data_IF_565260318718
#
_entry.id   IF_565260318718
#
_cell.length_a   1.000
_cell.length_b   1.000
_cell.length_c   1.000
_cell.angle_alpha   90.00
_cell.angle_beta   90.00
_cell.angle_gamma   90.00
#
_symmetry.space_group_name_H-M   'P 1'
#
loop_
_entity.id
_entity.type
_entity.pdbx_description
1 polymer ?
#
# COMPACT_ATOMS: atom_id res chain seq x y z
N UNK A 1 0.82 -10.49 -17.42
CA UNK A 1 1.81 -9.76 -16.25
C UNK A 1 3.19 -10.42 -17.07
N UNK A 2 4.07 -9.19 -16.58
CA UNK A 2 5.05 -8.46 -16.68
C UNK A 2 6.42 -9.16 -16.33
N UNK A 3 7.22 -9.60 -16.47
CA UNK A 3 8.40 -10.29 -15.19
C UNK A 3 9.61 -9.50 -15.47
N UNK A 4 10.02 -8.58 -14.28
CA UNK A 4 10.94 -8.17 -13.89
C UNK A 4 11.92 -9.14 -13.47
N UNK A 5 13.49 -9.77 -13.76
CA UNK A 5 14.16 -10.38 -13.46
C UNK A 5 15.62 -9.96 -13.24
N UNK A 6 16.29 -10.81 -12.42
CA UNK A 6 17.86 -10.33 -11.62
C UNK A 6 18.33 -12.29 -11.95
N UNK A 7 19.55 -12.08 -12.58
CA UNK A 7 20.32 -13.41 -12.85
C UNK A 7 20.36 -14.05 -11.51
N UNK A 8 20.49 -13.81 -10.31
CA UNK A 8 20.22 -14.17 -8.94
C UNK A 8 19.22 -14.99 -8.84
N UNK A 9 18.07 -15.05 -9.87
CA UNK A 9 16.53 -15.47 -9.38
C UNK A 9 16.02 -14.75 -8.42
N UNK A 10 16.14 -13.71 -8.51
CA UNK A 10 14.60 -12.63 -7.70
C UNK A 10 14.10 -12.34 -9.23
N UNK A 11 13.07 -12.18 -8.81
CA UNK A 11 11.81 -11.20 -9.64
C UNK A 11 10.75 -10.67 -9.02
N UNK A 12 10.60 -9.85 -10.03
CA UNK A 12 9.05 -9.19 -9.38
C UNK A 12 8.19 -9.37 -11.02
N UNK A 13 7.24 -9.73 -10.40
CA UNK A 13 5.28 -9.82 -11.87
C UNK A 13 4.56 -8.56 -11.57
N UNK A 14 4.57 -7.71 -12.87
CA UNK A 14 3.69 -6.99 -12.90
C UNK A 14 2.65 -7.23 -13.54
N UNK A 15 1.15 -6.54 -13.44
CA UNK A 15 0.04 -7.22 -14.25
C UNK A 15 -0.15 -5.37 -14.12
N UNK A 16 -0.41 -5.03 -16.12
CA UNK A 16 -1.04 -4.08 -16.34
C UNK A 16 -2.65 -3.73 -15.40
N UNK A 17 -3.34 -4.53 -14.87
CA UNK A 17 -4.57 -4.72 -14.28
C UNK A 17 -4.73 -3.80 -13.30
N UNK A 18 -4.76 -2.53 -12.94
CA UNK A 18 -4.55 -2.15 -11.70
C UNK A 18 -2.91 -1.33 -10.95
N UNK A 19 -2.27 -1.58 -12.72
CA UNK A 19 -0.57 -1.24 -12.27
C UNK A 19 -0.24 -1.81 -11.14
N UNK A 20 -0.53 -3.07 -11.03
CA UNK A 20 -0.41 -4.33 -9.38
C UNK A 20 0.80 -5.09 -10.04
N UNK A 21 1.42 -4.71 -8.23
CA UNK A 21 3.04 -5.25 -8.37
C UNK A 21 1.88 -6.92 -7.49
N UNK A 22 2.15 -7.93 -8.55
CA UNK A 22 1.30 -8.94 -8.76
C UNK A 22 2.56 -10.52 -7.73
N UNK A 23 3.72 -10.34 -7.93
CA UNK A 23 4.60 -11.13 -7.13
C UNK A 23 5.73 -10.33 -7.29
N UNK A 24 6.60 -10.92 -5.75
CA UNK A 24 7.76 -10.19 -5.25
C UNK A 24 8.71 -11.28 -4.99
N UNK A 25 9.96 -12.24 -5.25
CA UNK A 25 10.11 -13.58 -4.84
C UNK A 25 11.76 -13.06 -4.95
N UNK A 26 11.79 -14.01 -3.45
CA UNK A 26 13.14 -12.92 -3.11
C UNK A 26 13.54 -14.61 -1.73
N UNK A 27 14.86 -14.43 -1.89
CA UNK A 27 15.58 -15.59 -1.10
C UNK A 27 15.31 -15.82 -0.02
N UNK A 28 15.67 -16.74 0.52
CA UNK A 28 15.73 -16.79 2.44
C UNK A 28 16.83 -16.75 2.66
N UNK A 29 17.41 -16.92 3.50
CA UNK A 29 18.93 -17.08 4.37
C UNK A 29 18.94 -18.41 4.19
N UNK A 30 18.50 -19.56 3.49
CA UNK A 30 19.31 -20.94 2.96
C UNK A 30 19.21 -20.92 1.57
N UNK A 31 18.90 -19.48 0.82
CA UNK A 31 18.76 -19.42 -0.74
C UNK A 31 17.68 -19.97 -1.03
N UNK A 32 16.42 -20.23 -0.59
CA UNK A 32 15.15 -20.85 -1.03
C UNK A 32 14.29 -19.43 -1.61
N UNK A 33 13.85 -19.44 -2.55
CA UNK A 33 12.97 -18.30 -3.48
C UNK A 33 11.52 -19.15 -2.80
N UNK A 34 11.07 -17.74 -2.33
CA UNK A 34 9.32 -17.75 -2.03
C UNK A 34 8.89 -16.39 -2.82
N UNK A 35 7.77 -16.25 -2.78
CA UNK A 35 6.62 -15.33 -3.21
C UNK A 35 6.02 -14.65 -1.75
N UNK A 36 7.04 -13.34 -1.38
CA UNK A 36 6.59 -12.07 -0.06
C UNK A 36 5.23 -11.92 -0.61
N UNK A 37 4.57 -12.02 -1.66
CA UNK A 37 3.04 -11.34 -1.90
C UNK A 37 2.35 -11.71 -1.58
N UNK A 38 1.01 -11.69 -0.83
CA UNK A 38 -0.14 -12.31 -0.98
C UNK A 38 -0.78 -11.89 -2.49
N UNK A 39 -1.58 -12.50 -3.08
CA UNK A 39 -2.07 -12.09 -4.31
C UNK A 39 -3.43 -13.01 -4.13
N UNK A 40 -4.43 -12.27 -5.19
CA UNK A 40 -6.20 -13.00 -5.31
C UNK A 40 -5.50 -14.79 -6.04
N UNK A 41 -6.58 -15.45 -5.74
CA UNK A 41 -6.61 -16.83 -6.61
C UNK A 41 -6.92 -16.06 -8.10
N UNK A 42 -7.82 -15.21 -8.29
CA UNK A 42 -8.13 -14.39 -9.81
C UNK A 42 -7.53 -13.04 -9.94
N UNK A 43 -7.23 -12.77 -11.07
CA UNK A 43 -6.61 -11.64 -11.34
C UNK A 43 -7.95 -10.51 -11.37
N UNK A 44 -7.47 -9.86 -10.45
CA UNK A 44 -8.39 -8.09 -10.20
C UNK A 44 -9.39 -8.80 -8.84
N UNK A 45 -8.96 -9.98 -8.61
CA UNK A 45 -9.71 -9.99 -7.20
C UNK A 45 -9.38 -9.77 -5.87
N UNK A 46 -9.87 -9.97 -5.02
CA UNK A 46 -9.56 -9.50 -3.49
C UNK A 46 -9.53 -8.40 -3.28
N UNK A 47 -9.36 -7.97 -2.19
CA UNK A 47 -9.41 -6.27 -1.34
C UNK A 47 -7.87 -5.85 -1.96
N UNK A 48 -7.85 -5.20 -2.93
CA UNK A 48 -6.81 -4.23 -3.54
C UNK A 48 -5.66 -4.74 -3.09
N UNK A 49 -5.35 -6.39 -3.89
CA UNK A 49 -3.79 -6.82 -3.06
C UNK A 49 -3.07 -6.34 -3.88
N UNK A 50 -1.77 -5.93 -3.89
CA UNK A 50 -0.85 -5.26 -4.96
C UNK A 50 -1.52 -4.48 -5.70
N UNK A 51 -2.50 -3.83 -6.15
CA UNK A 51 -2.87 -2.73 -6.98
C UNK A 51 -2.08 -1.37 -6.59
N UNK A 52 -2.01 -0.74 -7.51
CA UNK A 52 -2.19 1.10 -7.46
C UNK A 52 -2.85 1.46 -7.05
N UNK A 53 -3.46 2.06 -6.32
CA UNK A 53 -4.64 2.66 -6.36
C UNK A 53 -4.66 4.45 -6.43
N UNK A 54 -5.63 5.08 -6.66
CA UNK A 54 -6.23 6.61 -6.72
C UNK A 54 -7.37 6.41 -7.20
N UNK A 55 -7.86 7.83 -7.36
CA UNK A 55 -7.35 9.35 -7.57
C UNK A 55 -6.73 9.55 -6.13
N UNK A 56 -7.30 8.96 -5.41
CA UNK A 56 -7.11 9.26 -3.62
C UNK A 56 -7.19 7.77 -2.97
N UNK A 57 -5.93 7.66 -2.51
CA UNK A 57 -6.06 6.72 -1.33
C UNK A 57 -7.06 6.35 -0.39
N UNK A 58 -7.47 5.40 0.76
CA UNK A 58 -7.95 5.34 1.99
C UNK A 58 -9.43 6.19 1.69
N UNK A 59 -9.69 7.09 2.50
CA UNK A 59 -11.74 7.37 2.62
C UNK A 59 -11.17 8.53 2.20
N UNK A 60 -12.27 9.16 2.05
CA UNK A 60 -12.90 10.82 1.74
C UNK A 60 -14.38 10.73 2.77
N UNK A 61 -14.22 11.27 3.58
CA UNK A 61 -15.44 10.90 4.52
C UNK A 61 -16.84 11.73 4.09
N UNK A 62 -18.11 11.06 3.78
CA UNK A 62 -19.40 11.56 3.31
C UNK A 62 -18.88 11.95 1.55
N UNK A 63 -18.15 10.68 1.14
CA UNK A 63 -17.66 11.28 -0.31
C UNK A 63 -17.82 12.31 -0.82
N UNK A 64 -17.30 13.56 -0.50
CA UNK A 64 -17.28 14.88 -1.00
C UNK A 64 -16.09 15.66 -0.42
N UNK A 65 -15.77 16.55 -1.04
CA UNK A 65 -14.97 17.59 -1.05
C UNK A 65 -15.09 18.38 -1.49
N UNK A 66 -14.95 20.10 -0.51
CA UNK A 66 -15.03 21.06 -1.25
C UNK A 66 -13.41 21.71 -1.85
N UNK A 67 -13.74 22.34 -2.76
CA UNK A 67 -12.37 22.67 -4.10
C UNK A 67 -13.19 24.12 -4.43
N UNK A 68 -12.38 25.33 -4.08
CA UNK A 68 -12.46 26.49 -4.66
C UNK A 68 -13.67 27.12 -4.95
N UNK A 69 -14.78 26.70 -3.60
CA UNK A 69 -15.89 26.83 -3.12
C UNK A 69 -17.02 26.04 -3.66
N UNK A 70 -16.71 25.04 -4.57
CA UNK A 70 -17.73 24.17 -5.24
C UNK A 70 -17.22 22.67 -4.45
N UNK A 71 -18.64 21.95 -4.11
CA UNK A 71 -18.44 21.13 -3.20
C UNK A 71 -18.78 19.69 -4.35
N UNK A 72 -17.39 18.97 -4.71
CA UNK A 72 -17.16 17.65 -5.27
C UNK A 72 -18.15 16.50 -4.78
N UNK A 73 -18.67 15.63 -5.43
CA UNK A 73 -19.67 14.51 -4.89
C UNK A 73 -18.93 13.54 -5.83
N UNK A 74 -18.29 12.47 -4.83
CA UNK A 74 -17.56 11.34 -4.99
C UNK A 74 -18.58 9.72 -5.28
N UNK A 75 -18.17 8.98 -5.97
CA UNK A 75 -18.47 7.88 -6.31
C UNK A 75 -18.05 7.24 -4.44
N UNK A 76 -19.36 7.06 -3.60
CA UNK A 76 -19.20 6.01 -2.50
C UNK A 76 -19.38 4.87 -2.65
N UNK A 77 -18.44 4.11 -2.24
CA UNK A 77 -18.26 2.44 -2.13
C UNK A 77 -18.02 2.33 -0.93
N UNK A 78 -17.91 2.57 0.29
CA UNK A 78 -17.56 1.81 1.37
C UNK A 78 -18.39 2.81 2.34
N UNK A 79 -19.60 2.20 2.43
CA UNK A 79 -21.07 2.88 2.74
C UNK A 79 -20.80 4.27 2.84
N UNK A 80 -20.99 5.67 3.25
CA UNK A 80 -21.34 6.66 3.02
C UNK A 80 -19.79 7.80 2.55
N UNK A 81 -18.74 6.90 2.57
CA UNK A 81 -17.60 7.03 2.04
C UNK A 81 -17.31 7.08 0.79
N UNK A 82 -15.96 7.47 0.16
CA UNK A 82 -15.26 7.50 -0.80
C UNK A 82 -14.06 6.40 -0.42
N UNK A 83 -13.80 5.27 -0.64
CA UNK A 83 -12.27 4.65 -0.42
C UNK A 83 -11.80 4.36 -1.83
N UNK A 84 -10.47 4.30 -1.86
CA UNK A 84 -9.44 4.51 -2.78
C UNK A 84 -9.94 4.68 -4.13
N UNK A 85 -10.44 6.04 -4.12
CA UNK A 85 -10.85 6.46 -5.67
C UNK A 85 -12.19 6.12 -5.69
N UNK A 86 -13.00 5.47 -5.38
CA UNK A 86 -14.45 5.17 -5.79
C UNK A 86 -14.68 3.87 -6.38
N UNK A 87 -15.86 3.33 -6.65
CA UNK A 87 -16.56 1.70 -6.92
C UNK A 87 -15.91 1.60 -8.41
N UNK A 88 -15.06 2.26 -9.51
CA UNK A 88 -14.25 2.01 -10.62
C UNK A 88 -13.38 3.17 -10.25
N UNK A 89 -11.95 2.83 -9.11
CA UNK A 89 -10.98 3.41 -9.28
C UNK A 89 -9.69 3.08 -9.97
N UNK A 90 -8.39 3.50 -10.32
CA UNK A 90 -7.63 3.33 -11.05
C UNK A 90 -6.92 1.72 -10.47
N UNK A 91 -7.38 1.32 -9.76
CA UNK A 91 -6.75 -0.46 -9.33
C UNK A 91 -7.78 -1.20 -10.36
N UNK A 92 -8.76 -0.79 -10.78
CA UNK A 92 -9.93 -1.97 -11.27
C UNK A 92 -9.84 -1.61 -12.75
N UNK A 93 -8.97 -0.98 -13.52
CA UNK A 93 -8.37 -0.68 -14.46
C UNK A 93 -7.25 -1.26 -15.40
N UNK A 94 -7.29 -1.57 -16.68
CA UNK A 94 -6.02 -1.65 -17.87
C UNK A 94 -5.27 -0.61 -18.08
N UNK A 95 -4.05 -0.33 -17.32
CA UNK A 95 -3.02 0.67 -17.87
C UNK A 95 -2.03 -0.38 -18.67
N UNK A 96 -2.01 0.90 -19.97
CA UNK A 96 -1.03 1.40 -20.47
C UNK A 96 0.50 0.97 -20.44
N UNK A 97 0.78 -0.04 -21.07
CA UNK A 97 2.33 0.27 -21.41
C UNK A 97 3.24 0.37 -21.89
N UNK A 98 3.75 1.52 -21.53
CA UNK A 98 4.22 3.16 -22.13
C UNK A 98 5.69 2.84 -22.34
N UNK A 99 6.84 1.69 -21.49
CA UNK A 99 7.24 1.18 -21.34
C UNK A 99 8.13 0.29 -20.90
N UNK A 100 8.59 -0.91 -21.50
CA UNK A 100 9.42 -2.04 -20.84
C UNK A 100 10.45 -2.44 -21.37
N UNK A 101 11.11 -2.94 -20.48
CA UNK A 101 12.50 -3.59 -20.13
C UNK A 101 12.82 -4.34 -19.44
N UNK A 102 13.67 -5.53 -19.56
CA UNK A 102 13.51 -6.90 -18.51
C UNK A 102 13.95 -6.35 -17.20
N UNK A 103 14.11 -5.05 -16.82
CA UNK A 103 13.93 -4.86 -15.29
C UNK A 103 13.46 -3.86 -15.24
N UNK A 104 12.60 -3.17 -16.07
CA UNK A 104 11.49 -2.26 -15.61
C UNK A 104 10.51 -2.31 -16.32
N UNK A 105 9.31 -1.32 -16.13
CA UNK A 105 7.96 -0.82 -16.73
C UNK A 105 7.00 0.02 -16.21
N UNK A 106 7.16 0.96 -17.20
CA UNK A 106 6.36 2.33 -17.00
C UNK A 106 4.66 1.65 -17.47
N UNK A 107 3.95 2.10 -16.64
CA UNK A 107 2.30 1.96 -17.09
C UNK A 107 1.61 3.29 -17.26
N UNK A 108 0.72 3.73 -17.80
CA UNK A 108 0.02 4.66 -17.32
C UNK A 108 -1.34 4.83 -18.04
N UNK A 109 -2.37 5.26 -16.90
CA UNK A 109 -3.62 5.26 -17.23
C UNK A 109 -3.81 7.21 -17.31
N UNK A 110 -5.07 7.27 -18.13
CA UNK A 110 -5.49 8.39 -18.22
C UNK A 110 -7.29 8.10 -17.56
N UNK A 111 -7.23 9.09 -16.85
CA UNK A 111 -8.40 9.43 -16.09
C UNK A 111 -9.09 10.54 -16.13
N UNK A 112 -10.65 10.89 -17.08
CA UNK A 112 -11.32 11.88 -17.29
C UNK A 112 -11.46 12.67 -16.52
N UNK A 113 -11.55 13.97 -16.85
CA UNK A 113 -12.55 15.11 -15.97
C UNK A 113 -13.62 14.58 -15.41
N UNK A 114 -13.93 14.65 -14.34
CA UNK A 114 -15.12 14.07 -13.27
C UNK A 114 -15.29 12.61 -13.43
N UNK A 115 -14.69 12.07 -13.50
CA UNK A 115 -14.27 10.12 -13.55
C UNK A 115 -13.97 9.63 -11.36
N UNK A 116 -15.73 9.22 -11.44
CA UNK A 116 -15.91 9.33 -10.07
C UNK A 116 -16.06 10.63 -9.02
N UNK A 117 -16.15 11.34 -9.77
CA UNK A 117 -16.73 12.77 -9.50
C UNK A 117 -15.46 14.04 -9.39
N UNK A 118 -14.11 13.29 -9.77
CA UNK A 118 -12.95 14.18 -9.22
C UNK A 118 -13.13 15.14 -10.41
N UNK A 119 -12.77 16.09 -10.02
CA UNK A 119 -12.48 17.17 -11.45
C UNK A 119 -11.15 17.30 -11.75
N UNK A 120 -10.93 17.33 -12.96
CA UNK A 120 -9.75 17.43 -14.28
C UNK A 120 -10.10 16.29 -14.78
N UNK A 121 -9.11 16.23 -15.77
CA UNK A 121 -7.97 15.05 -16.48
C UNK A 121 -7.09 14.70 -15.46
N UNK A 122 -6.53 13.55 -15.45
CA UNK A 122 -5.62 13.08 -14.99
C UNK A 122 -5.08 11.95 -15.58
N UNK A 123 -3.72 12.25 -15.79
CA UNK A 123 -2.81 10.90 -16.18
C UNK A 123 -1.82 10.74 -15.17
N UNK A 124 -2.07 9.55 -14.66
CA UNK A 124 -0.88 8.81 -13.63
C UNK A 124 -0.41 7.80 -14.61
N UNK A 125 0.85 7.62 -13.86
CA UNK A 125 2.53 6.93 -14.14
C UNK A 125 2.72 5.66 -13.22
N UNK A 126 3.04 4.64 -13.34
CA UNK A 126 3.48 3.66 -12.08
C UNK A 126 4.72 3.21 -12.75
N UNK A 127 5.96 3.36 -12.59
CA UNK A 127 7.02 2.85 -13.16
C UNK A 127 7.87 1.81 -11.89
N UNK A 128 7.72 1.01 -12.60
CA UNK A 128 8.90 -0.04 -11.44
C UNK A 128 9.87 -0.17 -12.20
N UNK A 129 10.94 -0.48 -11.22
CA UNK A 129 12.51 -1.12 -11.94
C UNK A 129 13.52 -1.51 -10.67
N UNK A 130 13.92 -2.98 -10.84
CA UNK A 130 14.37 -4.00 -10.06
C UNK A 130 15.84 -4.25 -9.86
N UNK A 131 16.63 -4.03 -9.52
CA UNK A 131 18.01 -3.75 -9.68
C UNK A 131 18.65 -4.65 -8.43
N UNK A 132 19.59 -4.74 -8.43
CA UNK A 132 20.40 -5.59 -7.24
C UNK A 132 21.94 -4.98 -7.24
N UNK A 133 22.26 -4.48 -6.73
CA UNK A 133 23.45 -3.97 -6.54
C UNK A 133 24.55 -4.86 -5.09
N UNK A 134 25.51 -3.98 -4.39
CA UNK A 134 26.34 -4.43 -3.25
C UNK A 134 25.49 -4.81 -1.94
N UNK A 135 24.64 -3.59 -1.64
CA UNK A 135 23.71 -3.45 -0.89
C UNK A 135 22.55 -4.25 -0.59
N UNK A 136 22.14 -4.98 -2.00
CA UNK A 136 21.54 -6.31 -2.05
C UNK A 136 20.05 -5.22 -3.49
N UNK A 137 19.09 -6.35 -3.60
CA UNK A 137 18.36 -5.77 -4.14
C UNK A 137 17.09 -5.17 -3.90
N UNK A 138 17.03 -3.94 -4.62
CA UNK A 138 16.06 -2.93 -4.76
C UNK A 138 14.95 -3.00 -5.79
N UNK A 139 13.53 -2.89 -5.99
CA UNK A 139 12.40 -2.72 -6.49
C UNK A 139 12.07 -1.43 -6.07
N UNK A 140 12.21 -0.58 -6.99
CA UNK A 140 11.44 1.00 -7.08
C UNK A 140 10.38 1.12 -8.04
N UNK A 141 9.18 1.68 -6.86
CA UNK A 141 7.88 2.22 -7.69
C UNK A 141 8.00 3.82 -8.17
N UNK A 142 8.24 4.56 -8.33
CA UNK A 142 7.40 5.85 -8.91
C UNK A 142 5.91 6.03 -9.21
N UNK A 143 5.86 7.00 -8.68
CA UNK A 143 3.97 7.09 -8.82
C UNK A 143 4.02 8.79 -9.05
N UNK A 144 3.63 8.98 -10.20
CA UNK A 144 3.26 10.40 -10.82
C UNK A 144 2.21 10.74 -11.27
N UNK A 145 1.49 11.72 -11.53
CA UNK A 145 0.43 12.16 -11.60
C UNK A 145 0.23 13.52 -12.29
N UNK A 146 -0.53 13.83 -13.49
CA UNK A 146 -0.23 15.80 -13.91
C UNK A 146 -2.09 15.95 -14.17
N UNK A 147 -2.23 16.74 -13.90
CA UNK A 147 -3.38 17.23 -13.80
C UNK A 147 -4.32 18.06 -14.76
N UNK A 148 -4.93 18.30 -15.28
CA UNK A 148 -5.26 19.64 -16.37
C UNK A 148 -6.30 20.84 -15.82
N UNK A 149 -6.66 20.50 -14.14
CA UNK A 149 -7.40 21.45 -13.04
C UNK A 149 -6.92 20.87 -11.47
N UNK A 150 -7.28 21.69 -10.72
CA UNK A 150 -6.81 21.89 -9.20
C UNK A 150 -8.02 20.40 -8.65
N UNK A 151 -6.86 19.43 -8.21
CA UNK A 151 -7.75 18.45 -7.60
C UNK A 151 -6.88 17.47 -6.71
N UNK A 152 -8.25 16.76 -5.62
CA UNK A 152 -7.31 16.14 -5.14
C UNK A 152 -6.15 14.75 -5.26
N UNK A 153 -4.74 14.33 -5.29
CA UNK A 153 -4.50 13.01 -5.80
C UNK A 153 -3.47 12.85 -4.64
N UNK A 154 -3.47 11.62 -4.40
CA UNK A 154 -3.11 10.48 -3.60
C UNK A 154 -2.94 9.26 -3.91
N UNK A 155 -1.92 8.92 -4.55
CA UNK A 155 -1.39 7.73 -5.25
C UNK A 155 -0.52 6.76 -3.77
N UNK A 156 -0.71 5.27 -4.03
CA UNK A 156 0.06 4.53 -3.62
C UNK A 156 -0.33 3.05 -4.04
N UNK A 157 0.80 2.15 -3.40
CA UNK A 157 0.16 0.66 -3.74
C UNK A 157 -0.06 -0.55 -2.32
N UNK A 158 -0.97 -1.00 -2.40
CA UNK A 158 -1.72 -1.81 -1.53
C UNK A 158 -0.93 -3.40 -1.78
N UNK A 159 0.47 -3.52 -1.93
CA UNK A 159 0.68 -4.76 -1.76
C UNK A 159 0.78 -5.32 -0.42
N UNK A 160 0.01 -6.51 0.18
CA UNK A 160 0.35 -7.02 1.06
C UNK A 160 1.47 -7.54 1.50
N UNK A 161 2.19 -7.67 2.59
CA UNK A 161 3.54 -8.67 2.18
C UNK A 161 3.53 -9.74 3.41
N UNK A 162 4.10 -10.99 3.47
CA UNK A 162 4.15 -11.85 4.21
C UNK A 162 5.59 -12.25 4.33
N UNK A 163 7.04 -11.98 4.50
CA UNK A 163 8.26 -12.29 4.37
C UNK A 163 8.39 -13.76 5.00
N UNK A 164 7.65 -14.66 5.20
CA UNK A 164 7.71 -16.07 5.18
C UNK A 164 7.68 -16.51 3.82
N UNK A 165 7.28 -16.40 2.81
CA UNK A 165 6.65 -16.68 1.83
C UNK A 165 5.19 -17.32 1.52
N UNK A 166 4.01 -17.27 2.96
CA UNK A 166 2.58 -17.84 3.21
C UNK A 166 2.75 -18.69 4.12
N UNK A 167 4.11 -19.06 4.56
CA UNK A 167 4.62 -20.37 5.73
C UNK A 167 3.29 -20.45 6.77
N UNK A 168 3.07 -18.91 6.96
CA UNK A 168 2.99 -18.63 8.50
C UNK A 168 2.31 -17.32 8.63
N UNK A 169 1.02 -16.97 9.50
CA UNK A 169 0.59 -15.74 9.62
C UNK A 169 2.34 -14.73 10.13
N UNK A 170 1.69 -13.00 9.97
CA UNK A 170 2.55 -12.51 9.65
C UNK A 170 2.81 -11.95 11.75
N UNK A 171 2.12 -12.46 12.47
CA UNK A 171 2.39 -12.19 13.84
C UNK A 171 3.89 -12.34 13.96
N UNK A 172 4.56 -13.49 13.97
CA UNK A 172 6.24 -13.18 13.93
C UNK A 172 6.75 -12.10 13.55
N UNK A 173 6.56 -11.18 12.41
CA UNK A 173 7.68 -10.45 11.58
C UNK A 173 7.34 -9.26 12.83
N UNK A 174 8.67 -8.70 12.46
CA UNK A 174 9.07 -7.19 13.50
C UNK A 174 8.90 -6.83 12.47
N UNK A 175 8.00 -5.08 12.45
CA UNK A 175 8.07 -3.99 12.25
C UNK A 175 8.35 -2.99 12.46
N UNK A 176 9.45 -2.18 12.12
CA UNK A 176 9.16 -0.45 12.60
C UNK A 176 8.98 0.21 11.43
N UNK A 177 8.67 1.59 12.48
CA UNK A 177 8.43 2.47 11.20
C UNK A 177 8.49 3.92 12.25
N UNK A 178 9.18 4.87 11.43
CA UNK A 178 9.95 6.21 12.01
C UNK A 178 8.43 6.91 11.71
N UNK A 179 8.04 7.07 13.00
CA UNK A 179 6.59 7.48 13.47
C UNK A 179 6.45 8.16 14.32
N UNK A 180 6.33 9.43 15.24
CA UNK A 180 6.12 9.52 16.38
C UNK A 180 5.00 9.82 16.82
N UNK A 181 3.45 9.97 15.69
CA UNK A 181 2.25 10.13 15.73
C UNK A 181 1.54 9.11 14.74
N UNK A 182 0.47 8.84 15.09
CA UNK A 182 -0.78 8.37 14.19
C UNK A 182 -2.14 9.60 14.13
N UNK A 183 -3.30 8.40 13.46
CA UNK A 183 -4.19 8.72 12.78
C UNK A 183 -4.87 8.15 13.58
N UNK A 184 -5.84 8.37 14.72
CA UNK A 184 -6.75 7.58 14.94
C UNK A 184 -7.88 7.75 14.60
N UNK A 185 -8.84 6.50 14.46
CA UNK A 185 -10.21 6.47 13.44
C UNK A 185 -11.39 6.26 14.32
N UNK A 186 -12.76 6.75 13.67
CA UNK A 186 -14.00 6.57 14.24
C UNK A 186 -14.36 4.99 13.60
N UNK A 187 -15.06 4.30 14.38
CA UNK A 187 -15.56 3.41 13.72
C UNK A 187 -15.54 2.63 12.18
N UNK A 188 -16.17 3.95 11.26
CA UNK A 188 -16.43 4.03 9.86
C UNK A 188 -14.85 4.23 9.18
N UNK A 189 -13.84 4.00 9.88
CA UNK A 189 -12.28 4.13 9.64
C UNK A 189 -11.82 5.76 8.93
N UNK A 190 -12.74 6.70 9.30
CA UNK A 190 -12.40 7.88 9.64
C UNK A 190 -11.57 8.48 10.20
N UNK A 191 -10.01 9.23 10.18
CA UNK A 191 -9.69 9.91 11.24
C UNK A 191 -10.26 11.00 12.13
N UNK A 192 -10.49 10.52 13.71
CA UNK A 192 -10.75 11.57 14.39
C UNK A 192 -10.73 12.87 14.21
N UNK A 193 -11.15 14.03 14.77
CA UNK A 193 -11.15 15.65 14.17
C UNK A 193 -9.91 16.44 15.37
N UNK A 194 -9.23 15.25 16.61
CA UNK A 194 -8.19 15.21 17.46
C UNK A 194 -7.01 14.76 16.82
N UNK A 195 -6.73 13.91 15.20
CA UNK A 195 -5.81 13.52 14.87
C UNK A 195 -4.92 14.58 14.55
N UNK A 196 -3.31 14.42 14.60
CA UNK A 196 -2.64 13.14 14.77
C UNK A 196 -2.78 13.51 16.38
N UNK A 197 -2.65 11.46 16.97
CA UNK A 197 -1.86 11.51 18.23
C UNK A 197 -0.95 10.83 18.56
N UNK A 198 0.02 10.77 19.59
CA UNK A 198 0.72 10.48 19.62
C UNK A 198 1.19 8.95 19.64
N UNK A 199 2.54 8.37 19.40
CA UNK A 199 2.44 6.80 19.26
C UNK A 199 2.79 6.02 21.00
N UNK A 200 3.18 7.07 21.16
CA UNK A 200 4.07 6.98 22.76
C UNK A 200 3.14 6.11 23.98
N UNK A 201 3.37 4.78 24.47
CA UNK A 201 2.69 4.21 25.33
C UNK A 201 1.44 3.64 24.73
N UNK A 202 1.08 3.65 23.25
CA UNK A 202 0.15 2.80 22.72
C UNK A 202 0.65 1.31 21.87
N UNK A 203 -0.14 0.73 21.11
CA UNK A 203 0.15 -0.39 20.41
C UNK A 203 0.63 -0.06 19.28
N UNK A 204 0.82 1.37 18.67
CA UNK A 204 0.92 1.85 17.64
C UNK A 204 2.59 2.26 17.48
N UNK A 205 3.31 2.23 18.88
CA UNK A 205 4.75 2.82 19.21
C UNK A 205 5.80 1.62 18.28
N UNK A 206 5.35 1.98 16.95
CA UNK A 206 6.87 1.15 16.16
C UNK A 206 7.89 1.78 15.99
N UNK A 207 8.24 2.57 17.02
CA UNK A 207 9.89 3.67 16.70
C UNK A 207 10.58 2.48 16.92
N UNK A 208 10.50 1.40 17.61
CA UNK A 208 11.71 0.36 17.74
C UNK A 208 10.86 -0.76 17.02
N UNK A 209 11.47 -1.57 16.55
CA UNK A 209 10.76 -2.84 15.64
C UNK A 209 10.49 -3.68 17.00
N UNK A 210 8.95 -3.87 16.88
CA UNK A 210 8.36 -4.80 17.44
C UNK A 210 7.34 -5.87 16.87
N UNK A 211 7.07 -7.12 17.59
CA UNK A 211 6.46 -8.00 17.20
C UNK A 211 4.97 -7.82 16.76
N UNK A 212 4.79 -8.03 15.95
CA UNK A 212 3.27 -7.66 15.61
C UNK A 212 2.64 -8.25 16.24
N UNK A 213 2.63 -9.39 16.63
CA UNK A 213 1.35 -10.23 17.17
C UNK A 213 1.30 -9.80 18.62
N UNK A 214 2.07 -9.38 19.30
CA UNK A 214 2.25 -8.39 20.45
C UNK A 214 1.52 -7.32 20.50
N UNK A 215 1.70 -6.59 19.47
CA UNK A 215 0.93 -5.37 19.04
C UNK A 215 -0.68 -5.77 18.92
N UNK A 216 -0.95 -6.72 18.14
CA UNK A 216 -2.60 -7.21 17.79
C UNK A 216 -3.08 -7.34 18.87
N UNK A 217 -2.32 -8.08 19.83
CA UNK A 217 -2.98 -8.88 21.04
C UNK A 217 -2.93 -7.84 22.09
N UNK A 218 -2.68 -6.28 21.76
CA UNK A 218 -2.68 -5.53 22.86
C UNK A 218 -4.01 -5.22 22.85
N UNK A 219 -4.24 -4.87 24.64
CA UNK A 219 -5.51 -4.35 25.01
C UNK A 219 -5.93 -2.73 24.81
N UNK A 220 -6.62 -2.09 23.03
CA UNK A 220 -6.60 -0.83 23.22
C UNK A 220 -8.08 -0.56 22.26
N UNK A 221 -8.43 0.40 22.27
CA UNK A 221 -10.05 0.52 21.57
C UNK A 221 -9.75 0.72 20.14
N UNK A 222 -8.95 1.43 19.71
CA UNK A 222 -8.68 1.35 17.87
C UNK A 222 -7.96 -0.61 18.04
N UNK A 223 -7.32 -0.60 18.73
CA UNK A 223 -6.60 -2.51 17.85
C UNK A 223 -8.08 -3.35 18.21
N UNK A 224 -9.27 -3.13 18.89
CA UNK A 224 -10.73 -3.86 19.05
C UNK A 224 -11.29 -3.40 17.96
N UNK A 225 -11.50 -1.91 17.32
CA UNK A 225 -12.81 -1.44 16.60
C UNK A 225 -11.99 -1.91 15.74
N UNK A 226 -11.02 -1.87 15.06
CA UNK A 226 -10.22 -2.37 13.83
C UNK A 226 -10.11 -3.68 13.56
N UNK A 227 -10.09 -4.51 14.08
CA UNK A 227 -9.45 -5.79 14.22
C UNK A 227 -8.08 -6.01 14.40
N UNK A 228 -7.45 -5.03 14.72
CA UNK A 228 -5.82 -5.39 14.22
C UNK A 228 -5.58 -3.56 13.73
N UNK A 229 -4.31 -3.33 12.81
CA UNK A 229 -3.72 -2.30 12.87
C UNK A 229 -4.54 -1.80 11.63
N UNK A 230 -5.15 -1.10 11.50
CA UNK A 230 -5.64 -0.06 10.63
C UNK A 230 -5.71 1.38 10.71
N UNK A 231 -3.87 2.10 10.31
CA UNK A 231 -4.06 3.14 10.73
C UNK A 231 -3.09 3.81 9.86
N UNK A 232 -3.12 4.95 9.68
CA UNK A 232 -1.90 6.15 8.96
C UNK A 232 -1.11 6.03 10.17
N UNK A 233 0.31 6.12 9.59
CA UNK A 233 1.29 6.17 10.98
C UNK A 233 2.24 7.39 10.05
N UNK A 234 1.78 8.71 11.00
CA UNK A 234 2.31 10.26 9.88
C UNK A 234 4.06 10.17 10.11
N UNK A 235 4.67 9.91 9.34
CA UNK A 235 5.95 9.44 9.11
C UNK A 235 6.92 10.54 9.35
N UNK A 236 8.02 10.52 11.02
CA UNK A 236 9.27 11.25 10.92
C UNK A 236 9.92 12.07 9.77
N UNK A 237 10.06 13.50 9.51
CA UNK A 237 11.06 13.55 8.49
C UNK A 237 10.23 14.34 6.77
N UNK A 238 10.76 14.38 5.89
CA UNK A 238 10.72 15.36 4.35
C UNK A 238 11.88 14.17 3.50
N UNK A 239 10.63 14.58 2.58
CA UNK A 239 11.84 13.80 1.28
C UNK A 239 12.08 12.44 1.01
N UNK A 240 12.49 11.55 0.07
CA UNK A 240 12.90 10.43 0.00
C UNK A 240 14.01 9.96 1.20
N UNK A 241 13.59 8.99 2.24
CA UNK A 241 13.80 8.62 3.74
C UNK A 241 13.59 7.25 3.48
N UNK A 242 14.43 6.38 4.27
CA UNK A 242 13.90 5.06 5.16
C UNK A 242 12.94 5.14 6.16
N UNK A 243 11.91 5.14 5.96
CA UNK A 243 10.63 4.89 7.08
C UNK A 243 9.99 3.81 7.61
N UNK A 244 10.01 2.84 6.83
CA UNK A 244 9.72 1.21 7.83
C UNK A 244 10.96 0.52 7.58
N UNK A 245 10.52 -0.98 8.56
CA UNK A 245 11.42 -1.82 8.32
C UNK A 245 10.40 -3.08 8.49
N UNK A 246 10.30 -4.16 8.03
CA UNK A 246 9.96 -5.62 7.98
C UNK A 246 11.15 -6.33 8.31
N UNK A 247 10.65 -7.17 9.40
CA UNK A 247 11.80 -8.42 9.52
C UNK A 247 11.18 -9.79 9.34
N UNK A 248 11.42 -11.06 9.10
CA UNK A 248 10.96 -12.26 9.52
C UNK A 248 12.04 -13.00 10.38
N UNK A 249 11.91 -13.68 11.52
CA UNK A 249 13.19 -13.56 12.24
C UNK A 249 13.04 -15.64 11.72
N UNK A 250 12.23 -15.98 11.40
CA UNK A 250 12.69 -17.47 10.55
C UNK A 250 13.32 -17.99 9.64
N UNK A 251 12.56 -16.75 8.36
CA UNK A 251 12.89 -16.61 6.99
C UNK A 251 14.33 -15.89 6.88
N UNK A 252 14.53 -15.17 7.70
CA UNK A 252 15.90 -13.87 7.69
C UNK A 252 15.97 -13.02 6.65
N UNK A 253 14.58 -13.47 5.97
CA UNK A 253 14.51 -12.00 5.20
C UNK A 253 13.55 -10.78 5.89
N UNK A 254 14.48 -9.52 5.13
CA UNK A 254 14.21 -7.82 5.55
C UNK A 254 13.78 -7.28 4.75
N UNK A 255 13.17 -6.08 4.84
CA UNK A 255 12.92 -5.38 3.97
C UNK A 255 12.95 -4.21 4.22
N UNK A 256 13.30 -2.82 3.68
CA UNK A 256 13.53 -1.48 4.16
C UNK A 256 12.70 -0.83 3.36
N UNK A 257 11.68 -0.10 3.71
CA UNK A 257 10.84 0.98 2.99
C UNK A 257 11.45 2.28 2.74
N UNK A 258 11.86 2.70 1.95
CA UNK A 258 11.97 4.11 1.32
C UNK A 258 10.98 4.78 0.76
N UNK A 259 10.53 6.22 1.45
CA UNK A 259 9.26 6.56 0.93
C UNK A 259 9.77 7.90 0.85
N UNK A 260 9.32 9.22 -0.16
CA UNK A 260 9.18 10.53 0.32
C UNK A 260 7.72 10.58 0.82
N UNK A 261 6.56 10.18 0.48
CA UNK A 261 5.17 10.57 1.50
C UNK A 261 5.71 10.44 2.78
N UNK A 262 4.31 11.30 2.99
CA UNK A 262 4.30 11.72 4.88
C UNK A 262 3.42 11.17 5.79
N UNK A 263 3.33 9.72 5.35
CA UNK A 263 2.53 9.12 5.99
C UNK A 263 2.41 7.65 5.55
N UNK A 264 2.31 6.72 6.41
CA UNK A 264 1.98 5.14 6.23
C UNK A 264 1.11 4.40 6.72
N UNK A 265 0.34 3.93 5.61
CA UNK A 265 -1.09 2.96 6.58
C UNK A 265 -0.05 1.63 6.64
N UNK A 266 -0.91 1.52 8.22
CA UNK A 266 -0.35 0.28 8.44
C UNK A 266 -1.58 -0.75 8.37
N UNK A 267 -1.44 -1.42 7.19
CA UNK A 267 -2.87 -2.44 7.60
C UNK A 267 -2.65 -3.92 7.69
N UNK A 268 -3.05 -4.79 8.94
CA UNK A 268 -2.60 -6.07 9.15
C UNK A 268 -3.49 -7.01 8.34
N UNK A 269 -4.43 -6.94 7.70
CA UNK A 269 -4.86 -8.19 6.94
C UNK A 269 -6.79 -8.31 7.57
N UNK A 270 -7.18 -7.42 8.25
CA UNK A 270 -7.81 -7.42 9.45
C UNK A 270 -9.15 -8.16 8.75
N UNK A 271 -9.55 -8.26 7.35
CA UNK A 271 -10.94 -8.18 6.74
C UNK A 271 -9.98 -9.42 5.95
N UNK A 272 -9.15 -10.22 5.55
CA UNK A 272 -8.99 -11.04 5.01
C UNK A 272 -9.28 -12.46 5.04
N UNK A 273 -9.94 -12.71 6.14
CA UNK A 273 -10.65 -14.14 6.52
C UNK A 273 -11.50 -14.70 4.91
N UNK A 274 -11.15 -15.48 5.22
CA UNK A 274 -12.19 -16.38 3.75
C UNK A 274 -12.04 -16.04 2.47
N UNK A 275 -10.77 -14.99 2.08
CA UNK A 275 -10.42 -14.69 0.78
C UNK A 275 -9.71 -15.53 0.12
N UNK A 276 -10.01 -16.35 -1.29
CA UNK A 276 -8.90 -16.96 -1.81
C UNK A 276 -7.82 -16.46 -2.47
N UNK A 277 -6.62 -16.79 -1.72
CA UNK A 277 -5.17 -16.46 -2.70
C UNK A 277 -4.75 -17.53 -3.49
N UNK A 278 -3.75 -16.65 -4.38
CA UNK A 278 -2.99 -17.65 -5.03
C UNK A 278 -2.00 -18.22 -4.66
N UNK A 279 -2.16 -19.88 -4.61
CA UNK A 279 -1.41 -20.69 -4.11
C UNK A 279 -2.01 -21.91 -3.63
#
# INVERSE_FOLDING_TARGET
MIRLALPSGVWAGIDPLGATLAALVLPDRAGRLADVLLSPATRGGGPYMGVTVGRYANRIAGAAFALDGTTHRLSANDGPNCLHGGAEGLDARDWQVAASAPRGVTLRLSSPDGDQGFPGRLTAEAAYALSEDAAGVRLALTLTATTDRATPVSLTNHAYLNLSGGDETIEDHRLGVAARRYLPVTPAAIPLPEAPAPVAGTPFDLRTPARLGERLAAPHPQIAAMGGIDHCLALDGHGLRAAATLAHPRSGRRMVLWTDAPGMQVYTGNGMAGVALRG
#
